data_IF_424677939075
#
_entry.id   IF_424677939075
#
_cell.length_a   1.000
_cell.length_b   1.000
_cell.length_c   1.000
_cell.angle_alpha   90.00
_cell.angle_beta   90.00
_cell.angle_gamma   90.00
#
_symmetry.space_group_name_H-M   'P 1'
#
loop_
_entity.id
_entity.type
_entity.pdbx_description
1 polymer ?
#
# COMPACT_ATOMS: atom_id res chain seq x y z
N UNK A 1 40.73 6.93 26.59
CA UNK A 1 39.59 6.33 27.01
C UNK A 1 38.41 6.77 26.54
N UNK A 2 38.00 6.49 24.79
CA UNK A 2 36.35 7.36 24.61
C UNK A 2 34.99 6.32 25.05
N UNK A 3 34.65 6.61 25.94
CA UNK A 3 33.24 6.52 25.91
C UNK A 3 32.05 5.87 24.83
N UNK A 4 32.29 4.73 24.22
CA UNK A 4 31.10 4.38 23.42
C UNK A 4 29.88 4.86 23.09
N UNK A 5 29.78 5.84 22.94
CA UNK A 5 28.34 6.62 22.45
C UNK A 5 26.72 5.55 22.16
N UNK A 6 26.43 5.05 23.20
CA UNK A 6 25.19 4.33 22.77
C UNK A 6 24.41 5.85 23.05
N UNK A 7 23.26 5.80 22.06
CA UNK A 7 22.15 6.77 21.93
C UNK A 7 20.78 6.10 21.99
N UNK A 8 20.38 6.39 22.57
CA UNK A 8 18.66 6.20 22.70
C UNK A 8 17.81 7.22 23.50
N UNK A 9 16.74 7.53 22.46
CA UNK A 9 15.92 8.44 22.42
C UNK A 9 14.50 8.04 22.65
N UNK A 10 13.64 8.27 23.73
CA UNK A 10 12.24 8.16 23.45
C UNK A 10 11.29 9.24 22.79
N UNK A 11 10.61 9.60 21.93
CA UNK A 11 10.12 10.42 21.33
C UNK A 11 8.54 10.28 21.09
N UNK A 12 7.46 11.35 21.54
CA UNK A 12 6.24 10.89 21.71
C UNK A 12 5.98 11.54 20.41
N UNK A 13 5.12 10.93 19.27
CA UNK A 13 4.41 11.28 18.26
C UNK A 13 3.10 12.12 18.93
N UNK A 14 2.83 13.38 18.03
CA UNK A 14 2.07 14.24 18.28
C UNK A 14 1.08 14.48 16.72
N UNK A 15 -0.28 14.79 16.68
CA UNK A 15 -0.99 15.16 15.86
C UNK A 15 -0.73 16.74 14.75
N UNK A 16 -0.54 16.45 13.99
CA UNK A 16 -0.39 17.67 13.22
C UNK A 16 -0.78 17.78 12.21
N UNK A 17 -1.61 17.15 11.56
CA UNK A 17 -3.17 16.90 10.66
C UNK A 17 -3.99 16.00 11.15
N UNK A 18 -4.86 17.23 11.17
CA UNK A 18 -6.32 16.38 12.16
C UNK A 18 -6.99 15.81 10.94
N UNK A 19 -7.55 14.51 11.19
CA UNK A 19 -9.07 13.67 10.57
C UNK A 19 -8.10 12.54 10.30
N UNK A 20 -7.08 12.18 10.43
CA UNK A 20 -6.76 10.84 10.31
C UNK A 20 -7.13 9.86 11.52
N UNK A 21 -7.53 10.31 13.00
CA UNK A 21 -8.52 9.56 13.43
C UNK A 21 -8.97 8.40 13.39
N UNK A 22 -9.16 7.27 14.25
CA UNK A 22 -10.07 6.16 14.13
C UNK A 22 -10.46 6.39 15.46
N UNK A 23 -11.93 6.78 15.67
CA UNK A 23 -12.78 7.47 17.43
C UNK A 23 -12.05 8.26 17.94
N UNK A 24 -10.51 8.50 18.20
CA UNK A 24 -9.51 8.86 18.64
C UNK A 24 -8.43 9.64 18.14
N UNK A 25 -7.98 11.02 18.82
CA UNK A 25 -6.88 11.35 18.20
C UNK A 25 -5.77 10.09 18.24
N UNK A 26 -5.12 10.42 16.86
CA UNK A 26 -3.75 9.30 16.38
C UNK A 26 -2.96 9.84 18.23
N UNK A 27 -2.10 8.42 17.94
CA UNK A 27 -0.78 8.70 19.17
C UNK A 27 -0.17 7.93 19.23
N UNK A 28 1.30 8.12 19.33
CA UNK A 28 2.10 6.94 19.13
C UNK A 28 3.48 7.49 20.55
N UNK A 29 4.70 6.66 20.19
CA UNK A 29 6.17 6.64 20.12
C UNK A 29 7.10 6.17 19.42
N UNK A 30 7.69 6.90 19.22
CA UNK A 30 9.15 6.39 18.37
C UNK A 30 10.13 6.03 19.43
N UNK A 31 10.99 4.75 19.17
CA UNK A 31 12.25 4.83 20.18
C UNK A 31 13.39 4.72 18.99
N UNK A 32 14.41 5.29 19.02
CA UNK A 32 15.24 5.55 18.31
C UNK A 32 16.83 5.38 19.19
N UNK A 33 17.39 4.30 18.57
CA UNK A 33 18.70 3.77 19.39
C UNK A 33 19.60 3.80 18.20
N UNK A 34 21.05 4.31 18.58
CA UNK A 34 22.47 4.60 17.45
C UNK A 34 23.28 4.01 18.23
N UNK A 35 24.36 2.95 17.93
CA UNK A 35 25.59 2.45 17.92
C UNK A 35 26.43 2.85 17.00
N UNK A 36 27.50 2.24 17.68
CA UNK A 36 28.69 2.40 16.23
C UNK A 36 28.16 1.49 14.74
N UNK A 37 27.07 0.68 14.96
CA UNK A 37 26.64 -0.23 13.90
C UNK A 37 25.12 0.43 13.02
N UNK A 38 25.44 1.37 13.64
CA UNK A 38 23.60 1.41 13.16
C UNK A 38 22.79 2.64 13.97
N UNK A 39 21.61 2.51 13.69
CA UNK A 39 20.74 3.34 13.99
C UNK A 39 19.18 2.18 13.61
N UNK A 40 18.57 2.37 15.10
CA UNK A 40 17.28 1.70 15.25
C UNK A 40 16.44 2.32 14.84
N UNK A 41 15.59 2.82 14.06
CA UNK A 41 13.87 2.76 14.44
C UNK A 41 12.64 2.04 14.92
N UNK A 42 12.02 1.92 15.97
CA UNK A 42 11.14 1.36 16.42
C UNK A 42 10.11 2.50 16.88
N UNK A 43 8.62 2.03 15.92
CA UNK A 43 7.43 2.79 15.98
C UNK A 43 6.26 2.11 16.27
N UNK A 44 5.24 2.67 17.47
CA UNK A 44 4.30 1.93 17.79
C UNK A 44 3.21 3.13 18.02
N UNK A 45 2.02 2.89 17.17
CA UNK A 45 0.86 4.22 17.00
C UNK A 45 -0.11 3.52 17.29
N UNK A 46 -0.80 4.29 17.73
CA UNK A 46 -2.91 3.73 17.62
C UNK A 46 -3.62 4.81 17.54
N UNK A 47 -4.71 4.44 16.91
CA UNK A 47 -5.98 5.67 16.44
C UNK A 47 -5.55 5.87 15.81
N UNK A 48 -4.71 5.39 14.52
CA UNK A 48 -4.09 6.21 13.62
C UNK A 48 -4.87 5.43 12.20
N UNK A 49 -5.99 6.69 11.09
CA UNK A 49 -6.94 5.71 9.86
C UNK A 49 -6.14 4.71 9.08
N UNK A 50 -6.22 3.85 8.52
CA UNK A 50 -5.70 2.99 7.85
C UNK A 50 -6.42 3.87 6.30
N UNK A 51 -4.97 4.26 6.27
CA UNK A 51 -5.23 4.85 4.35
C UNK A 51 -5.06 3.66 3.07
N UNK A 52 -6.04 3.85 2.11
CA UNK A 52 -5.51 3.33 0.59
C UNK A 52 -3.95 2.97 0.13
N UNK A 53 -2.82 3.62 1.07
CA UNK A 53 -1.76 3.50 0.92
C UNK A 53 -1.30 3.97 2.50
N UNK A 54 -0.06 2.59 2.74
CA UNK A 54 0.58 2.63 4.06
C UNK A 54 1.28 4.06 3.70
N UNK A 55 1.28 4.70 5.16
CA UNK A 55 2.16 5.44 5.51
C UNK A 55 3.50 5.97 5.21
N UNK A 56 4.40 6.92 4.40
CA UNK A 56 5.60 6.80 4.54
C UNK A 56 6.31 7.21 5.85
N UNK A 57 7.18 6.71 6.43
CA UNK A 57 8.07 7.17 7.64
C UNK A 57 9.12 8.09 6.68
N UNK A 58 9.61 8.96 7.61
CA UNK A 58 10.15 10.45 7.38
C UNK A 58 11.10 10.24 8.44
N UNK A 59 12.38 10.94 7.60
CA UNK A 59 12.87 11.35 8.71
C UNK A 59 13.85 12.53 8.25
N UNK A 60 13.42 13.62 9.37
CA UNK A 60 13.99 15.29 8.70
C UNK A 60 15.32 15.32 9.69
N UNK A 61 16.76 15.61 8.65
CA UNK A 61 18.01 15.55 9.90
C UNK A 61 18.68 16.63 9.00
N UNK A 62 19.73 17.18 9.87
CA UNK A 62 20.17 18.70 9.59
C UNK A 62 21.59 17.38 9.01
N UNK A 63 21.66 18.30 7.39
CA UNK A 63 23.35 17.73 7.16
C UNK A 63 24.19 18.90 7.11
N UNK A 64 25.92 18.68 7.10
CA UNK A 64 26.41 19.54 7.38
C UNK A 64 26.04 21.46 6.19
N UNK A 65 25.23 20.82 5.45
CA UNK A 65 25.04 22.29 4.40
C UNK A 65 23.49 22.38 4.57
N UNK A 66 22.22 21.61 4.67
CA UNK A 66 20.89 21.58 4.49
C UNK A 66 20.36 20.33 5.08
N UNK A 67 19.02 20.93 5.59
CA UNK A 67 18.51 20.20 6.24
C UNK A 67 17.78 18.89 4.71
N UNK A 68 17.69 17.74 5.32
CA UNK A 68 17.41 17.00 4.53
C UNK A 68 16.66 15.69 4.91
N UNK A 69 16.21 15.35 3.92
CA UNK A 69 14.96 14.54 4.12
C UNK A 69 15.17 12.97 3.43
N UNK A 70 14.67 12.12 4.69
CA UNK A 70 14.79 10.17 4.41
C UNK A 70 13.76 9.53 4.42
N UNK A 71 13.44 8.83 3.37
CA UNK A 71 12.04 8.23 3.59
C UNK A 71 12.66 6.53 4.13
N UNK A 72 12.32 6.63 4.99
CA UNK A 72 13.22 5.08 5.81
C UNK A 72 12.40 4.09 5.59
N UNK A 73 10.55 4.06 5.53
CA UNK A 73 9.83 2.96 4.61
C UNK A 73 8.35 3.06 5.18
N UNK A 74 7.58 2.25 4.84
CA UNK A 74 6.05 2.04 4.69
C UNK A 74 5.93 1.58 6.75
N UNK A 75 4.69 1.76 6.53
CA UNK A 75 4.38 2.27 8.17
C UNK A 75 2.46 1.68 7.69
N UNK A 76 2.56 0.37 8.01
CA UNK A 76 1.02 -0.08 7.46
C UNK A 76 0.42 -0.02 8.87
N UNK A 77 -1.00 0.48 8.60
CA UNK A 77 -1.72 0.74 9.86
C UNK A 77 -3.14 -0.28 9.43
N UNK A 78 -3.18 -1.42 10.79
CA UNK A 78 -4.47 -2.27 11.09
C UNK A 78 -5.29 -1.87 11.88
N UNK A 79 -6.35 -1.39 12.49
CA UNK A 79 -7.17 -1.60 13.35
C UNK A 79 -6.66 -0.21 13.88
N UNK A 80 -6.76 0.58 13.83
CA UNK A 80 -5.99 1.88 13.98
C UNK A 80 -3.99 1.59 14.77
N UNK A 81 -3.82 0.86 14.44
CA UNK A 81 -2.41 0.53 15.35
C UNK A 81 -1.17 0.31 13.84
N UNK A 82 -0.77 1.28 14.48
CA UNK A 82 0.97 0.78 13.07
C UNK A 82 2.10 0.76 14.42
N UNK A 83 2.83 -0.40 13.58
CA UNK A 83 4.15 -0.87 14.31
C UNK A 83 5.19 -1.51 13.36
N UNK A 84 6.53 -0.44 13.29
CA UNK A 84 7.23 -0.54 12.22
C UNK A 84 8.38 -0.54 13.33
N UNK A 85 9.67 -1.17 12.30
CA UNK A 85 10.72 -1.06 13.05
C UNK A 85 11.56 -1.50 11.57
N UNK A 86 12.75 -0.64 11.89
CA UNK A 86 13.65 -0.66 10.68
C UNK A 86 14.90 0.05 11.01
N UNK A 87 15.95 -0.46 10.70
CA UNK A 87 17.29 -0.43 11.07
C UNK A 87 18.14 -0.02 9.90
N UNK A 88 19.61 1.38 10.60
CA UNK A 88 19.94 1.08 9.34
C UNK A 88 21.47 1.46 9.58
N UNK A 89 22.38 0.33 8.75
CA UNK A 89 23.35 0.24 9.14
C UNK A 89 24.71 1.64 9.24
N UNK A 90 25.89 1.64 9.81
CA UNK A 90 26.72 2.44 9.50
C UNK A 90 27.22 2.59 7.89
N UNK A 91 27.41 1.82 7.08
CA UNK A 91 27.33 2.05 5.27
C UNK A 91 26.28 2.72 5.14
N UNK A 92 25.07 2.40 5.28
CA UNK A 92 24.14 3.25 5.03
C UNK A 92 23.63 4.60 5.60
N UNK A 93 24.21 4.55 6.56
CA UNK A 93 24.50 5.82 7.95
C UNK A 93 25.32 7.28 6.87
N UNK A 94 26.27 6.42 6.79
CA UNK A 94 27.61 6.96 5.98
C UNK A 94 26.93 7.62 4.27
N UNK A 95 26.40 6.68 3.66
CA UNK A 95 25.83 6.95 2.45
C UNK A 95 25.12 7.99 2.40
N UNK A 96 24.20 8.12 3.19
CA UNK A 96 22.83 9.26 3.11
C UNK A 96 23.29 10.14 4.36
N UNK A 97 24.42 10.21 5.09
CA UNK A 97 25.07 11.23 6.09
C UNK A 97 24.21 11.63 6.97
N UNK A 98 23.36 10.74 7.57
CA UNK A 98 22.73 10.72 8.78
C UNK A 98 23.32 10.04 10.31
N UNK A 99 23.13 11.10 10.99
CA UNK A 99 23.86 10.98 12.43
C UNK A 99 22.50 11.24 13.49
N UNK A 100 22.57 10.34 14.10
CA UNK A 100 21.24 10.10 15.44
C UNK A 100 21.31 11.52 16.14
N UNK A 101 22.19 11.72 16.31
CA UNK A 101 21.89 13.37 17.09
C UNK A 101 21.26 14.60 16.08
N UNK A 102 21.26 14.22 15.06
CA UNK A 102 20.84 15.14 13.79
C UNK A 102 19.42 15.32 13.68
N UNK A 103 18.90 14.11 13.66
CA UNK A 103 17.75 14.11 13.33
C UNK A 103 16.73 15.32 14.15
N UNK A 104 16.00 16.14 13.65
CA UNK A 104 15.09 16.81 14.17
C UNK A 104 13.59 16.44 14.22
N UNK A 105 13.51 15.59 13.20
CA UNK A 105 11.96 15.56 12.73
C UNK A 105 11.74 14.08 12.68
N UNK A 106 10.74 13.10 13.09
CA UNK A 106 9.78 11.93 12.89
C UNK A 106 8.54 12.11 12.46
N UNK A 107 8.67 11.92 10.81
CA UNK A 107 7.41 12.31 10.29
C UNK A 107 6.67 10.58 9.74
N UNK A 108 5.35 11.40 10.24
CA UNK A 108 4.44 10.27 9.51
C UNK A 108 3.48 10.30 8.11
N UNK A 109 3.47 10.02 7.50
CA UNK A 109 3.10 11.05 5.89
C UNK A 109 1.95 10.22 5.25
N UNK A 110 0.92 10.97 4.75
CA UNK A 110 0.06 10.18 3.56
C UNK A 110 0.66 10.85 2.39
N UNK A 111 1.73 10.49 1.51
CA UNK A 111 1.77 11.30 0.28
C UNK A 111 0.95 10.99 -0.48
N UNK A 112 0.55 11.60 -1.38
CA UNK A 112 -0.87 11.67 -2.40
C UNK A 112 0.12 12.49 -4.15
N UNK A 113 -0.05 12.36 -5.38
CA UNK A 113 0.82 12.73 -6.44
C UNK A 113 0.86 14.13 -5.86
N UNK A 114 -0.06 14.60 -5.91
CA UNK A 114 0.01 16.70 -5.40
C UNK A 114 -0.17 16.78 -4.04
N UNK A 115 -0.72 16.56 -2.52
CA UNK A 115 -0.15 16.47 -1.65
C UNK A 115 0.25 15.54 -0.64
N UNK A 116 0.78 16.43 0.33
CA UNK A 116 1.07 15.57 1.27
C UNK A 116 0.59 15.48 3.08
N UNK A 117 -0.08 14.92 3.07
CA UNK A 117 -0.54 15.27 4.68
C UNK A 117 0.15 14.81 5.81
N UNK A 118 0.75 15.05 6.70
CA UNK A 118 1.32 14.23 7.97
C UNK A 118 0.40 14.49 9.24
N UNK A 119 -0.45 13.08 9.21
CA UNK A 119 -1.18 13.00 10.68
C UNK A 119 -0.08 13.33 12.09
N UNK A 120 0.75 12.57 11.78
CA UNK A 120 1.46 12.50 13.51
C UNK A 120 3.39 13.07 12.60
N UNK A 121 3.98 13.74 13.99
CA UNK A 121 5.12 14.16 14.24
C UNK A 121 5.74 13.98 15.65
N UNK A 122 6.93 13.41 15.42
CA UNK A 122 7.43 13.46 16.82
C UNK A 122 8.82 14.63 16.29
N UNK A 123 9.13 15.38 17.14
CA UNK A 123 10.27 16.20 17.69
C UNK A 123 11.02 16.09 18.16
N UNK A 124 12.80 15.68 17.64
CA UNK A 124 13.59 14.81 18.57
C UNK A 124 14.39 16.38 19.28
N UNK A 125 14.50 17.36 18.80
CA UNK A 125 14.72 18.48 19.20
C UNK A 125 13.69 19.42 19.95
N UNK A 126 13.97 19.49 21.61
CA UNK A 126 13.31 20.61 22.21
C UNK A 126 13.22 22.25 21.48
N UNK A 127 14.60 22.47 20.54
CA UNK A 127 14.52 23.79 21.03
C UNK A 127 14.47 23.98 19.28
N UNK A 128 13.53 23.41 19.00
CA UNK A 128 12.71 23.21 17.64
C UNK A 128 11.55 23.14 17.25
N UNK A 129 10.68 23.82 17.67
CA UNK A 129 9.08 23.46 17.22
C UNK A 129 9.04 23.29 15.36
N UNK A 130 7.55 22.76 15.19
CA UNK A 130 7.36 22.58 13.95
C UNK A 130 7.29 23.68 13.23
N UNK A 131 8.36 23.11 11.81
CA UNK A 131 8.29 24.39 10.75
C UNK A 131 8.13 24.41 9.36
N UNK A 132 7.12 25.39 9.01
CA UNK A 132 6.10 24.33 7.93
C UNK A 132 6.88 24.34 6.73
N UNK A 133 8.01 25.36 6.94
CA UNK A 133 9.27 24.87 5.54
C UNK A 133 9.25 23.59 5.08
N UNK A 134 9.53 22.70 6.24
CA UNK A 134 9.73 21.45 6.12
C UNK A 134 8.55 21.00 5.27
N UNK A 135 7.25 21.07 5.50
CA UNK A 135 6.09 20.32 4.54
C UNK A 135 6.45 20.83 3.17
N UNK A 136 6.86 21.86 2.39
CA UNK A 136 7.25 22.72 1.55
C UNK A 136 7.94 21.68 0.91
N UNK A 137 9.10 21.38 1.43
CA UNK A 137 10.06 21.36 1.24
C UNK A 137 10.23 19.60 0.91
N UNK A 138 9.24 18.53 1.29
CA UNK A 138 8.35 17.41 1.25
C UNK A 138 7.94 17.09 0.12
N UNK A 139 7.23 18.17 -0.99
CA UNK A 139 6.84 18.15 -1.54
C UNK A 139 7.94 18.82 -2.73
N UNK A 140 8.74 19.26 -2.95
CA UNK A 140 9.61 19.38 -3.93
C UNK A 140 10.59 18.41 -4.54
N UNK A 141 10.85 17.74 -3.59
CA UNK A 141 11.81 16.55 -3.44
C UNK A 141 10.67 14.91 -4.57
N UNK A 142 9.70 15.51 -4.48
CA UNK A 142 8.70 14.50 -5.56
C UNK A 142 9.43 14.21 -6.91
N UNK A 143 9.97 15.09 -7.68
CA UNK A 143 10.26 15.01 -8.95
C UNK A 143 12.00 14.71 -9.37
N UNK A 144 12.13 13.90 -9.07
CA UNK A 144 13.67 12.86 -9.53
C UNK A 144 14.29 13.66 -10.78
N UNK A 145 15.39 14.29 -10.86
CA UNK A 145 15.62 15.46 -11.78
C UNK A 145 15.76 14.25 -13.17
N UNK A 146 15.13 15.59 -14.12
CA UNK A 146 15.10 15.18 -15.30
C UNK A 146 16.52 15.63 -15.29
N UNK A 147 17.82 14.84 -15.86
CA UNK A 147 18.96 15.07 -16.56
C UNK A 147 18.80 15.69 -18.06
N UNK A 148 18.47 17.04 -17.94
CA UNK A 148 18.88 17.87 -19.17
C UNK A 148 20.41 18.36 -19.15
N UNK A 149 21.23 17.84 -20.12
CA UNK A 149 21.71 18.01 -21.38
C UNK A 149 22.37 17.18 -22.01
N UNK A 150 21.91 17.14 -23.45
CA UNK A 150 22.66 17.21 -24.44
C UNK A 150 21.87 17.58 -25.65
N UNK A 151 21.84 18.62 -26.29
CA UNK A 151 21.21 19.47 -27.52
C UNK A 151 21.64 18.73 -29.03
N UNK A 152 21.30 17.89 -29.62
CA UNK A 152 21.64 17.98 -30.95
C UNK A 152 20.01 17.93 -32.38
N UNK A 153 19.68 19.04 -32.62
CA UNK A 153 18.79 19.59 -33.50
C UNK A 153 18.99 18.47 -34.80
N UNK A 154 17.64 18.27 -34.97
CA UNK A 154 17.24 18.48 -36.47
C UNK A 154 15.32 18.18 -36.41
N UNK A 155 14.54 19.58 -36.92
CA UNK A 155 13.61 19.57 -37.61
C UNK A 155 12.80 19.16 -39.04
N UNK A 156 11.53 19.65 -39.17
CA UNK A 156 10.87 18.94 -38.68
C UNK A 156 8.98 18.35 -39.67
N UNK A 157 8.42 17.62 -38.69
CA UNK A 157 7.02 17.40 -39.86
C UNK A 157 6.38 15.92 -38.94
N UNK A 158 4.89 15.81 -38.79
CA UNK A 158 3.76 16.52 -39.27
C UNK A 158 2.95 17.01 -37.96
N UNK A 159 2.40 17.87 -37.83
CA UNK A 159 1.21 17.84 -37.21
C UNK A 159 0.10 17.13 -37.34
N UNK A 160 -0.74 16.61 -37.09
CA UNK A 160 -2.73 15.95 -36.80
C UNK A 160 -2.67 16.09 -34.88
N UNK A 161 -2.95 16.88 -34.59
CA UNK A 161 -4.01 16.71 -33.19
C UNK A 161 -5.31 16.31 -33.75
N UNK A 162 -6.62 15.77 -33.15
CA UNK A 162 -7.58 16.47 -32.74
C UNK A 162 -7.47 16.51 -31.11
N UNK A 163 -7.61 17.75 -30.67
CA UNK A 163 -8.63 18.09 -29.70
C UNK A 163 -8.22 17.57 -28.10
N UNK A 164 -7.55 18.32 -27.13
CA UNK A 164 -8.26 18.26 -26.17
C UNK A 164 -9.67 18.39 -25.98
N UNK A 165 -10.84 17.73 -25.62
CA UNK A 165 -11.95 18.06 -24.89
C UNK A 165 -11.90 18.03 -23.29
N UNK A 166 -12.06 19.80 -22.44
CA UNK A 166 -11.77 19.27 -21.04
C UNK A 166 -13.23 18.51 -20.51
N UNK A 167 -13.21 17.41 -19.84
CA UNK A 167 -14.04 16.91 -18.80
C UNK A 167 -13.40 16.25 -17.74
N UNK A 168 -13.48 16.46 -16.37
CA UNK A 168 -12.99 15.52 -15.41
C UNK A 168 -13.90 14.57 -15.62
N UNK A 169 -13.42 13.15 -15.91
CA UNK A 169 -14.06 11.87 -15.61
C UNK A 169 -13.02 11.13 -14.47
N UNK A 170 -13.39 10.49 -13.79
CA UNK A 170 -13.14 9.78 -12.87
C UNK A 170 -12.40 8.55 -13.54
N UNK A 171 -11.46 8.38 -13.52
CA UNK A 171 -10.93 6.88 -13.90
C UNK A 171 -11.97 5.11 -13.60
N UNK A 172 -12.76 5.46 -14.13
CA UNK A 172 -13.78 4.50 -13.67
C UNK A 172 -12.80 3.33 -14.32
N UNK A 173 -13.07 2.23 -13.51
CA UNK A 173 -12.78 0.80 -13.60
C UNK A 173 -13.33 -0.15 -15.00
N UNK A 174 -12.02 -0.64 -15.87
CA UNK A 174 -12.76 -0.91 -17.20
C UNK A 174 -13.24 -2.56 -16.61
N UNK A 175 -14.20 -2.46 -16.29
CA UNK A 175 -14.76 -4.07 -15.99
C UNK A 175 -14.72 -4.54 -16.93
N UNK A 176 -15.38 -4.71 -18.40
CA UNK A 176 -15.55 -4.63 -19.80
C UNK A 176 -14.12 -5.53 -20.03
N UNK A 177 -13.46 -4.73 -19.76
CA UNK A 177 -11.48 -5.19 -20.13
C UNK A 177 -10.81 -5.88 -19.44
N UNK A 178 -11.02 -6.02 -18.26
CA UNK A 178 -11.24 -6.55 -17.47
C UNK A 178 -11.03 -8.34 -17.37
N UNK A 179 -12.95 -8.13 -17.61
CA UNK A 179 -13.43 -9.95 -17.64
C UNK A 179 -12.94 -10.29 -19.09
N UNK A 180 -12.74 -9.45 -20.27
CA UNK A 180 -11.93 -10.37 -21.48
C UNK A 180 -10.28 -10.12 -21.40
N UNK A 181 -9.77 -9.62 -20.76
CA UNK A 181 -8.55 -10.33 -19.98
C UNK A 181 -8.48 -11.30 -19.57
N UNK A 182 -9.30 -11.55 -18.15
CA UNK A 182 -9.39 -12.59 -17.74
C UNK A 182 -9.27 -13.63 -18.09
N UNK A 183 -10.41 -14.03 -19.10
CA UNK A 183 -11.28 -14.99 -20.11
C UNK A 183 -10.05 -15.29 -21.38
N UNK A 184 -9.31 -14.73 -21.75
CA UNK A 184 -7.90 -14.76 -22.57
C UNK A 184 -6.90 -15.32 -21.74
N UNK A 185 -6.45 -14.95 -20.67
CA UNK A 185 -5.57 -15.50 -19.33
C UNK A 185 -5.38 -16.80 -18.82
N UNK A 186 -7.01 -17.23 -18.48
CA UNK A 186 -7.04 -17.71 -17.05
C UNK A 186 -7.99 -19.06 -18.01
N UNK A 187 -8.21 -19.93 -17.53
CA UNK A 187 -8.95 -21.35 -17.78
C UNK A 187 -10.68 -20.68 -16.65
N UNK A 188 -11.68 -21.07 -17.75
CA UNK A 188 -12.86 -20.85 -17.53
C UNK A 188 -12.93 -21.86 -16.24
N UNK A 189 -13.43 -21.81 -14.93
CA UNK A 189 -13.54 -22.79 -13.67
C UNK A 189 -14.76 -22.93 -13.16
N UNK A 190 -15.87 -23.78 -13.17
CA UNK A 190 -17.35 -23.94 -11.97
C UNK A 190 -16.91 -24.44 -10.56
N UNK A 191 -16.53 -23.31 -9.43
CA UNK A 191 -16.02 -24.05 -8.19
C UNK A 191 -17.18 -24.66 -7.38
N UNK A 192 -18.64 -24.24 -7.49
CA UNK A 192 -19.82 -24.22 -7.37
C UNK A 192 -20.72 -25.35 -7.32
N UNK A 193 -21.41 -26.43 -6.88
CA UNK A 193 -22.44 -27.43 -7.18
C UNK A 193 -23.61 -26.17 -7.56
N UNK A 194 -23.79 -24.97 -7.23
CA UNK A 194 -24.99 -24.15 -8.27
C UNK A 194 -24.77 -23.10 -9.00
N UNK A 195 -24.42 -23.67 -10.33
CA UNK A 195 -23.42 -22.35 -11.32
C UNK A 195 -24.47 -21.74 -11.04
N UNK A 196 -24.42 -20.07 -10.90
CA UNK A 196 -25.61 -19.01 -11.29
C UNK A 196 -24.82 -18.38 -12.31
N UNK A 197 -25.52 -17.95 -12.99
CA UNK A 197 -25.77 -17.67 -14.26
C UNK A 197 -24.52 -16.06 -13.96
N UNK A 198 -25.31 -15.36 -13.03
CA UNK A 198 -24.77 -13.95 -12.73
C UNK A 198 -23.35 -13.78 -12.36
N UNK A 199 -22.19 -14.94 -12.01
CA UNK A 199 -21.32 -15.55 -12.50
C UNK A 199 -20.13 -15.83 -13.09
N UNK A 200 -19.37 -15.15 -13.60
CA UNK A 200 -17.98 -15.56 -14.30
C UNK A 200 -16.67 -16.16 -13.13
N UNK A 201 -16.12 -17.21 -13.18
CA UNK A 201 -15.17 -17.59 -12.25
C UNK A 201 -14.08 -18.54 -13.49
N UNK A 202 -12.40 -17.97 -12.79
CA UNK A 202 -11.38 -18.11 -13.54
C UNK A 202 -10.69 -18.69 -12.66
N UNK A 203 -9.96 -19.82 -13.06
CA UNK A 203 -9.43 -20.93 -11.80
C UNK A 203 -7.72 -20.17 -12.33
N UNK A 204 -7.15 -19.17 -11.35
CA UNK A 204 -6.10 -18.46 -11.56
C UNK A 204 -4.67 -19.53 -10.57
N UNK A 205 -3.98 -20.07 -11.14
CA UNK A 205 -2.52 -20.04 -11.07
C UNK A 205 -1.27 -19.38 -10.65
N UNK A 206 -1.28 -18.57 -11.68
CA UNK A 206 -0.33 -17.44 -11.16
C UNK A 206 -1.03 -15.90 -11.37
N UNK A 207 -0.47 -15.71 -9.93
CA UNK A 207 -1.08 -14.59 -9.05
C UNK A 207 -0.15 -13.56 -9.53
N UNK A 208 0.85 -13.32 -9.69
CA UNK A 208 1.65 -12.07 -11.04
C UNK A 208 0.84 -11.52 -12.36
N UNK A 209 0.44 -12.69 -12.60
CA UNK A 209 -0.28 -12.53 -14.11
C UNK A 209 -1.43 -11.73 -13.43
N UNK A 210 -2.04 -12.45 -12.72
CA UNK A 210 -3.35 -11.74 -12.14
C UNK A 210 -3.38 -10.14 -11.82
N UNK A 211 -2.08 -10.08 -10.73
CA UNK A 211 -1.87 -8.57 -9.90
C UNK A 211 -1.97 -7.83 -11.31
N UNK A 212 -1.27 -7.97 -12.08
CA UNK A 212 -0.70 -7.14 -13.45
C UNK A 212 -1.97 -6.59 -14.39
N UNK A 213 -3.05 -8.02 -15.01
CA UNK A 213 -4.10 -7.40 -15.45
C UNK A 213 -5.05 -6.55 -14.36
N UNK A 214 -4.92 -6.55 -13.22
CA UNK A 214 -5.85 -5.70 -11.70
C UNK A 214 -5.46 -4.36 -12.18
N UNK A 215 -3.86 -4.05 -12.10
CA UNK A 215 -2.94 -3.11 -11.85
C UNK A 215 -3.75 -2.41 -13.79
N UNK A 216 -3.40 -2.57 -14.55
CA UNK A 216 -3.82 -2.06 -15.98
C UNK A 216 -5.34 -1.72 -16.01
N UNK A 217 -5.93 -2.57 -15.81
CA UNK A 217 -7.44 -2.30 -15.33
C UNK A 217 -7.98 -1.24 -14.17
N UNK A 218 -6.99 -0.22 -13.57
CA UNK A 218 -6.88 0.38 -12.30
C UNK A 218 -7.51 -0.29 -11.33
N UNK A 219 -7.76 -1.57 -10.97
CA UNK A 219 -7.84 -1.96 -9.55
C UNK A 219 -6.78 -2.16 -8.97
N UNK A 220 -6.85 -2.37 -7.63
CA UNK A 220 -5.84 -2.16 -6.47
C UNK A 220 -5.77 -3.16 -5.38
N UNK A 221 -6.05 -4.52 -5.70
CA UNK A 221 -6.21 -4.98 -4.84
C UNK A 221 -4.36 -5.83 -4.25
N UNK A 222 -4.30 -5.78 -3.14
CA UNK A 222 -3.16 -6.14 -2.63
C UNK A 222 -2.70 -7.51 -2.43
N UNK A 223 -2.63 -8.27 -3.75
CA UNK A 223 -2.86 -9.67 -3.81
C UNK A 223 -1.36 -10.44 -3.10
N UNK A 224 -0.39 -9.85 -2.82
CA UNK A 224 0.87 -10.10 -2.44
C UNK A 224 0.99 -9.93 -0.86
N UNK A 225 0.92 -8.72 -1.02
CA UNK A 225 0.48 -8.36 0.80
C UNK A 225 0.22 -9.33 2.16
N UNK A 226 -0.97 -10.01 1.21
CA UNK A 226 -1.86 -11.05 2.12
C UNK A 226 -0.77 -12.43 1.95
N UNK A 227 -0.15 -12.83 2.89
CA UNK A 227 0.02 -13.86 3.28
C UNK A 227 -0.74 -15.14 3.25
N UNK A 228 -2.19 -15.12 3.68
CA UNK A 228 -3.06 -16.06 3.65
C UNK A 228 -3.25 -16.16 2.22
N UNK A 229 -3.56 -15.24 0.76
CA UNK A 229 -3.99 -15.66 -0.21
C UNK A 229 -2.18 -16.41 -0.74
N UNK A 230 -1.49 -16.15 -0.39
CA UNK A 230 -0.15 -17.04 -1.01
C UNK A 230 -0.37 -18.37 -0.45
N UNK A 231 -0.86 -18.40 0.56
CA UNK A 231 -0.86 -20.22 1.51
C UNK A 231 -2.25 -20.44 0.82
N UNK A 232 -3.07 -20.03 0.67
CA UNK A 232 -3.65 -21.01 -0.35
C UNK A 232 -3.49 -21.11 -1.69
N UNK A 233 -3.00 -20.15 -2.70
CA UNK A 233 -2.24 -20.61 -3.89
C UNK A 233 -1.19 -21.63 -3.66
N UNK A 234 -0.56 -21.38 -2.69
CA UNK A 234 0.55 -22.38 -2.66
C UNK A 234 0.03 -23.94 -2.48
N UNK A 235 -0.97 -24.12 -1.62
CA UNK A 235 -1.32 -25.17 -1.07
C UNK A 235 -2.14 -26.10 -2.31
N UNK A 236 -3.00 -25.30 -2.38
CA UNK A 236 -4.12 -25.34 -3.02
C UNK A 236 -3.93 -25.24 -4.80
N UNK A 237 -2.44 -24.92 -4.94
CA UNK A 237 -2.17 -24.88 -6.74
C UNK A 237 -3.04 -23.43 -7.68
N UNK A 238 -4.03 -22.94 -6.84
CA UNK A 238 -5.29 -22.00 -7.49
C UNK A 238 -5.57 -21.20 -6.60
N UNK A 239 -5.92 -19.92 -6.95
CA UNK A 239 -7.43 -19.25 -6.28
C UNK A 239 -8.31 -18.66 -7.44
N UNK A 240 -9.35 -18.45 -7.12
CA UNK A 240 -10.54 -17.81 -8.08
C UNK A 240 -10.55 -16.31 -8.24
N UNK A 241 -10.30 -16.31 -9.41
CA UNK A 241 -11.09 -14.81 -9.89
C UNK A 241 -12.38 -14.64 -10.65
N UNK A 242 -13.24 -14.14 -10.59
CA UNK A 242 -14.99 -14.01 -10.60
C UNK A 242 -15.03 -12.81 -10.64
N UNK A 243 -16.15 -12.56 -11.66
CA UNK A 243 -16.90 -11.52 -12.14
C UNK A 243 -18.47 -11.96 -11.72
N UNK A 244 -19.03 -10.64 -11.01
CA UNK A 244 -20.25 -10.95 -10.30
C UNK A 244 -21.05 -9.56 -10.99
N UNK A 245 -22.33 -10.10 -11.93
CA UNK A 245 -22.97 -9.18 -12.52
C UNK A 245 -24.25 -9.15 -11.73
N UNK A 246 -24.92 -8.04 -11.53
CA UNK A 246 -26.46 -7.99 -11.12
C UNK A 246 -27.33 -7.25 -12.08
N UNK A 247 -28.26 -7.96 -13.01
CA UNK A 247 -28.98 -7.12 -13.82
C UNK A 247 -30.27 -5.74 -13.43
N UNK A 248 -30.44 -6.43 -12.18
CA UNK A 248 -31.45 -5.73 -11.41
C UNK A 248 -31.04 -4.97 -10.62
N UNK A 249 -30.25 -4.90 -9.92
CA UNK A 249 -29.79 -3.50 -9.13
C UNK A 249 -28.16 -2.95 -9.27
N UNK A 250 -28.26 -2.68 -10.67
CA UNK A 250 -26.32 -2.27 -10.86
C UNK A 250 -24.98 -2.62 -10.31
N UNK A 251 -25.39 -4.25 -10.07
CA UNK A 251 -24.20 -4.50 -9.01
C UNK A 251 -23.14 -4.90 -9.31
N UNK A 252 -21.55 -4.76 -10.11
CA UNK A 252 -20.45 -4.92 -11.09
C UNK A 252 -19.24 -5.31 -9.56
N UNK A 253 -19.24 -6.49 -9.66
CA UNK A 253 -17.85 -6.42 -8.79
C UNK A 253 -16.95 -7.55 -9.18
N UNK A 254 -15.65 -7.38 -9.02
CA UNK A 254 -14.52 -8.59 -8.80
C UNK A 254 -14.67 -9.36 -7.51
N UNK A 255 -14.42 -10.87 -7.46
CA UNK A 255 -14.39 -10.75 -6.37
C UNK A 255 -13.16 -12.42 -6.50
N UNK A 256 -12.63 -12.32 -5.74
CA UNK A 256 -11.46 -12.87 -5.01
C UNK A 256 -11.68 -14.02 -4.31
N UNK A 257 -11.51 -15.67 -4.83
CA UNK A 257 -11.59 -17.05 -3.61
C UNK A 257 -10.31 -17.27 -3.60
N UNK A 258 -10.08 -17.26 -2.25
CA UNK A 258 -9.10 -18.00 -1.29
C UNK A 258 -9.62 -19.27 -1.03
N UNK A 259 -8.75 -20.79 -1.83
CA UNK A 259 -9.54 -21.79 -1.21
C UNK A 259 -8.72 -21.99 0.07
N UNK A 260 -9.58 -22.64 1.38
CA UNK A 260 -8.70 -22.92 2.60
C UNK A 260 -9.70 -24.61 2.37
N UNK A 261 -8.79 -24.73 3.80
CA UNK A 261 -9.75 -26.12 4.22
C UNK A 261 -10.62 -26.15 4.93
N UNK A 262 -11.05 -25.14 5.94
CA UNK A 262 -12.82 -24.50 6.16
C UNK A 262 -13.01 -23.25 6.61
N UNK A 263 -14.17 -23.00 7.32
CA UNK A 263 -14.44 -21.22 7.28
C UNK A 263 -13.61 -20.89 9.09
N UNK A 264 -12.88 -22.21 9.60
CA UNK A 264 -11.89 -21.22 10.79
C UNK A 264 -11.02 -21.25 10.28
N UNK A 265 -9.94 -21.61 8.97
CA UNK A 265 -8.77 -21.35 8.44
C UNK A 265 -8.43 -20.37 7.54
N UNK A 266 -7.36 -19.96 7.01
CA UNK A 266 -7.45 -19.79 5.68
C UNK A 266 -8.16 -18.13 5.44
N UNK A 267 -8.39 -17.58 6.21
CA UNK A 267 -9.37 -16.09 6.05
C UNK A 267 -8.45 -14.99 5.74
N UNK A 268 -8.68 -14.72 4.01
CA UNK A 268 -7.89 -13.14 4.19
C UNK A 268 -8.20 -12.04 4.73
N UNK A 269 -9.10 -11.73 4.70
CA UNK A 269 -9.87 -10.33 5.58
C UNK A 269 -10.47 -10.65 6.45
N UNK A 270 -10.72 -10.30 7.39
CA UNK A 270 -11.63 -10.69 8.77
C UNK A 270 -12.82 -10.40 8.32
N UNK A 271 -13.57 -8.87 8.12
CA UNK A 271 -15.15 -8.97 8.13
C UNK A 271 -15.25 -8.41 6.95
N UNK A 272 -14.72 -8.80 5.49
CA UNK A 272 -15.31 -8.63 4.05
C UNK A 272 -14.81 -10.10 3.36
N UNK A 273 -15.01 -10.91 4.30
CA UNK A 273 -14.62 -12.17 3.56
C UNK A 273 -15.88 -13.38 4.44
N UNK A 274 -16.29 -13.73 2.55
CA UNK A 274 -17.67 -14.78 3.03
C UNK A 274 -17.02 -16.17 2.65
N UNK A 275 -17.42 -17.12 3.56
CA UNK A 275 -17.60 -18.62 3.28
C UNK A 275 -18.14 -18.95 1.88
N UNK A 276 -17.83 -19.97 1.25
CA UNK A 276 -18.62 -20.77 0.45
C UNK A 276 -17.65 -22.13 0.32
N UNK A 277 -18.95 -23.21 0.41
CA UNK A 277 -18.38 -24.22 0.28
C UNK A 277 -18.14 -24.62 -0.95
N UNK A 278 -17.18 -25.66 -1.33
CA UNK A 278 -17.08 -26.15 -2.65
C UNK A 278 -17.00 -27.79 -2.57
N UNK A 279 -18.00 -28.60 -3.24
CA UNK A 279 -17.53 -30.00 -3.70
C UNK A 279 -16.93 -30.60 -4.52
N UNK A 280 -15.85 -29.65 -4.80
CA UNK A 280 -14.59 -30.26 -5.58
C UNK A 280 -13.63 -31.20 -4.65
N UNK A 281 -13.76 -32.60 -4.50
CA UNK A 281 -12.55 -33.68 -4.24
C UNK A 281 -11.19 -33.18 -4.89
N UNK A 282 -10.82 -32.74 -5.62
CA UNK A 282 -9.96 -32.69 -6.95
C UNK A 282 -9.10 -32.20 -6.31
N UNK A 283 -8.55 -31.35 -5.28
CA UNK A 283 -7.96 -30.18 -4.28
C UNK A 283 -7.96 -30.64 -2.52
N UNK A 284 -7.84 -32.14 -2.46
CA UNK A 284 -7.28 -32.74 -1.03
C UNK A 284 -8.53 -32.38 0.04
N UNK A 285 -7.98 -32.20 1.12
CA UNK A 285 -8.29 -31.01 2.18
C UNK A 285 -9.22 -30.06 1.65
N UNK A 286 -8.92 -29.25 0.73
CA UNK A 286 -9.87 -28.23 0.55
C UNK A 286 -11.14 -28.30 0.56
N UNK A 287 -12.21 -27.24 1.28
CA UNK A 287 -13.48 -27.70 1.51
C UNK A 287 -14.46 -26.42 0.76
N UNK A 288 -13.47 -25.40 0.99
CA UNK A 288 -14.49 -23.75 -0.12
C UNK A 288 -13.72 -23.08 -0.19
N UNK A 289 -14.37 -21.98 -0.27
CA UNK A 289 -13.14 -20.58 -0.76
C UNK A 289 -13.92 -19.55 0.00
N UNK A 290 -12.64 -18.37 0.46
CA UNK A 290 -13.03 -17.55 0.91
C UNK A 290 -13.24 -16.85 0.22
N UNK A 291 -14.43 -16.14 -0.04
CA UNK A 291 -14.65 -15.04 -1.25
C UNK A 291 -14.78 -13.38 -0.42
N UNK A 292 -13.95 -12.63 -1.49
CA UNK A 292 -13.89 -11.28 -1.17
C UNK A 292 -14.43 -10.39 -2.39
N UNK A 293 -15.59 -9.73 -2.12
CA UNK A 293 -16.22 -8.73 -3.46
C UNK A 293 -15.21 -7.42 -3.33
N UNK A 294 -15.38 -6.87 -4.54
CA UNK A 294 -14.35 -5.54 -4.67
C UNK A 294 -15.19 -4.77 -5.78
N UNK A 295 -15.96 -3.64 -5.10
CA UNK A 295 -16.69 -2.96 -6.32
C UNK A 295 -16.18 -2.23 -7.72
N UNK A 296 -16.46 -3.05 -8.81
CA UNK A 296 -15.99 -2.49 -9.77
C UNK A 296 -16.11 -1.05 -10.01
N UNK A 297 -17.15 -0.14 -9.63
CA UNK A 297 -17.20 1.05 -9.97
C UNK A 297 -16.30 1.87 -8.75
N UNK A 298 -15.32 1.75 -7.65
CA UNK A 298 -15.17 2.68 -6.89
C UNK A 298 -13.48 1.71 -6.35
N UNK A 299 -13.49 0.59 -6.62
CA UNK A 299 -12.82 -0.30 -5.76
C UNK A 299 -12.65 -1.08 -4.31
N UNK A 300 -13.70 -0.21 -4.33
CA UNK A 300 -13.70 -0.35 -2.90
C UNK A 300 -14.32 -2.01 -2.40
N UNK A 301 -14.04 -2.91 -1.08
CA UNK A 301 -14.39 -3.73 -0.74
C UNK A 301 -15.94 -3.74 0.02
N UNK A 302 -16.38 -4.40 -0.50
CA UNK A 302 -17.37 -5.14 0.11
C UNK A 302 -17.91 -5.99 1.06
N UNK A 303 -18.61 -5.35 2.60
CA UNK A 303 -18.94 -5.75 3.68
C UNK A 303 -19.54 -6.58 3.64
#
# INVERSE_FOLDING_TARGET
MEQSGYYRKYIILEELDSGFGVQRTPEGFARLEGNREGITLFLQIKNLRGGISPYTVILIYNSEKDLEVFRIGSLDVYNGTGVMRRSLDNAAMQAVGIKPESIDYIIIASEHRERIFIPLIGICSKAKPWDEVVRHRLLKKGKAPAAEHEKTKISPMRKTEPSQDSSGKEAVVDASKLEKKLKESFESFEPFSNPRHDYSWYRVNDIAKLSNLLFICNMKIPLFANPKILVGLFKYRHILAGIYRSAHNDMNYFVLGVPAKDESEGKPFENICRWVESQSKEYGDMTGYWLVYVNLKDGEFVR
#
